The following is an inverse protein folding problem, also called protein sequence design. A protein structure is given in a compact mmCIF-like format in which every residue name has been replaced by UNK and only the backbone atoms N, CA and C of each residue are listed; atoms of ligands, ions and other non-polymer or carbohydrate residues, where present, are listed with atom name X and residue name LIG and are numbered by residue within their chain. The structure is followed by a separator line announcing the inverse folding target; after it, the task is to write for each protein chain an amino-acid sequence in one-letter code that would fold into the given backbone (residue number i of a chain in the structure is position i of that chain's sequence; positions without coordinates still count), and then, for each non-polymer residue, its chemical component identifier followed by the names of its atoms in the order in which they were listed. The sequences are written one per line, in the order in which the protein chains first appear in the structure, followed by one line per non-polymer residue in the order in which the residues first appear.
data_IF_925504701014
#
_entry.id   IF_925504701014
#
_cell.length_a   1.000
_cell.length_b   1.000
_cell.length_c   1.000
_cell.angle_alpha   90.00
_cell.angle_beta   90.00
_cell.angle_gamma   90.00
#
_symmetry.space_group_name_H-M   'P 1'
#
loop_
_entity.id
_entity.type
_entity.pdbx_description
1 polymer ?
#
# COMPACT_ATOMS: atom_id res chain seq x y z
N UNK A 1 5.11 -8.28 18.50
CA UNK A 1 3.80 -8.45 17.78
C UNK A 1 4.06 -10.06 17.79
N UNK A 2 2.53 -10.32 18.26
CA UNK A 2 2.56 -11.47 18.89
C UNK A 2 1.89 -11.99 17.18
N UNK A 3 2.55 -13.40 16.70
CA UNK A 3 1.94 -13.62 15.26
C UNK A 3 0.73 -14.17 15.73
N UNK A 4 -0.33 -13.86 15.22
CA UNK A 4 -1.69 -14.19 14.46
C UNK A 4 -1.74 -15.86 14.21
N UNK A 5 -2.28 -16.39 14.48
CA UNK A 5 -2.10 -18.03 14.09
C UNK A 5 -2.72 -18.31 12.29
N UNK A 6 -1.98 -18.14 11.53
CA UNK A 6 -2.37 -17.99 10.10
C UNK A 6 -2.27 -19.47 9.59
N UNK A 7 -2.04 -20.56 10.05
CA UNK A 7 -1.80 -21.84 9.81
C UNK A 7 -3.34 -22.30 9.00
N UNK A 8 -3.82 -23.13 8.31
CA UNK A 8 -5.53 -23.41 7.91
C UNK A 8 -4.89 -24.81 8.33
N UNK A 9 -5.66 -25.16 9.11
CA UNK A 9 -6.07 -26.92 9.67
C UNK A 9 -7.88 -27.84 8.97
N UNK A 10 -7.26 -28.55 9.05
CA UNK A 10 -8.51 -29.57 8.32
C UNK A 10 -10.07 -28.95 9.72
N UNK A 11 -9.59 -28.92 10.77
CA UNK A 11 -10.62 -28.74 11.52
C UNK A 11 -11.25 -27.08 11.26
N UNK A 12 -10.70 -25.86 10.81
CA UNK A 12 -10.77 -25.23 10.34
C UNK A 12 -12.23 -24.88 10.03
N UNK A 13 -13.32 -23.95 10.29
CA UNK A 13 -14.56 -23.73 9.35
C UNK A 13 -14.39 -22.70 8.61
N UNK A 14 -14.93 -22.85 7.56
CA UNK A 14 -15.02 -21.71 6.30
C UNK A 14 -14.63 -20.23 7.00
N UNK A 15 -15.66 -19.70 7.93
CA UNK A 15 -15.00 -18.77 8.69
C UNK A 15 -13.70 -18.40 8.83
N UNK A 16 -12.97 -19.47 10.06
CA UNK A 16 -11.64 -19.75 10.20
C UNK A 16 -10.65 -19.45 9.00
N UNK A 17 -11.16 -20.23 8.24
CA UNK A 17 -10.11 -19.89 7.05
C UNK A 17 -10.20 -18.39 6.38
N UNK A 18 -11.15 -17.76 6.31
CA UNK A 18 -11.46 -16.87 5.57
C UNK A 18 -10.78 -15.77 6.54
N UNK A 19 -10.88 -15.99 8.16
CA UNK A 19 -9.79 -14.81 9.13
C UNK A 19 -8.51 -15.01 8.86
N UNK A 20 -7.91 -16.17 8.59
CA UNK A 20 -6.82 -16.62 8.64
C UNK A 20 -6.06 -16.09 7.09
N UNK A 21 -6.86 -16.37 5.94
CA UNK A 21 -6.09 -15.95 4.70
C UNK A 21 -6.46 -14.05 4.94
N UNK A 22 -7.18 -13.65 5.39
CA UNK A 22 -7.41 -12.39 5.77
C UNK A 22 -6.11 -12.00 6.20
N UNK A 23 -5.83 -11.86 7.34
CA UNK A 23 -4.40 -11.68 8.39
C UNK A 23 -3.49 -11.90 7.34
N UNK A 24 -2.76 -13.07 6.82
CA UNK A 24 -2.26 -13.31 6.05
C UNK A 24 -2.19 -12.04 4.32
N UNK A 25 -3.38 -11.83 4.48
CA UNK A 25 -3.52 -10.57 3.08
C UNK A 25 -3.18 -9.03 3.86
N UNK A 26 -3.48 -9.36 4.62
CA UNK A 26 -3.27 -8.08 5.59
C UNK A 26 -1.49 -7.99 5.99
N UNK A 27 -1.39 -8.41 6.15
CA UNK A 27 0.43 -8.51 6.54
C UNK A 27 1.31 -8.50 5.23
N UNK A 28 0.96 -8.95 4.00
CA UNK A 28 1.34 -8.74 2.75
C UNK A 28 1.25 -7.27 2.05
N UNK A 29 -0.41 -6.70 2.61
CA UNK A 29 -0.41 -5.53 1.86
C UNK A 29 0.85 -4.17 2.56
N UNK A 30 0.52 -4.43 4.58
CA UNK A 30 1.15 -4.15 5.31
C UNK A 30 2.79 -3.89 4.68
N UNK A 31 3.94 -4.56 4.31
CA UNK A 31 4.39 -5.05 3.87
C UNK A 31 4.77 -4.69 2.61
N UNK A 32 3.73 -4.42 1.71
CA UNK A 32 4.66 -3.63 0.54
C UNK A 32 3.66 -2.39 0.86
N UNK A 33 3.38 -1.71 1.20
CA UNK A 33 3.14 -0.34 1.76
C UNK A 33 4.58 0.44 2.48
N UNK A 34 5.04 -1.04 2.98
CA UNK A 34 6.16 -0.25 3.54
C UNK A 34 7.64 -0.08 2.58
N UNK A 35 7.51 -1.18 1.45
CA UNK A 35 8.13 -0.60 0.05
C UNK A 35 8.44 0.44 -0.32
N UNK A 36 6.58 0.48 -0.54
CA UNK A 36 6.53 1.80 -1.62
C UNK A 36 7.00 2.76 -0.61
N UNK A 37 6.91 2.86 0.18
CA UNK A 37 7.59 4.33 1.67
C UNK A 37 8.89 4.71 0.99
N UNK A 38 9.57 3.87 0.92
CA UNK A 38 10.88 3.46 0.87
C UNK A 38 11.38 3.80 -0.45
N UNK A 39 10.63 3.10 -1.54
CA UNK A 39 10.82 4.08 -2.96
C UNK A 39 10.51 4.86 -3.19
N UNK A 40 9.45 5.59 -2.70
CA UNK A 40 8.80 6.93 -2.67
C UNK A 40 9.89 8.11 -1.91
N UNK A 41 10.49 7.38 -0.75
CA UNK A 41 11.46 8.63 -0.47
C UNK A 41 12.48 8.64 -1.10
N UNK A 42 12.96 7.93 -2.03
CA UNK A 42 13.74 7.31 -3.21
C UNK A 42 13.35 8.59 -4.46
N UNK A 43 12.11 8.23 -4.21
CA UNK A 43 11.62 9.39 -5.98
C UNK A 43 12.06 10.59 -5.87
N UNK A 44 11.23 10.61 -4.52
CA UNK A 44 11.59 12.16 -4.04
C UNK A 44 12.82 12.66 -3.64
N UNK A 45 13.88 12.19 -3.53
CA UNK A 45 15.01 12.63 -3.23
C UNK A 45 15.68 12.46 -4.44
N UNK A 46 15.63 11.90 -5.64
CA UNK A 46 15.88 11.52 -7.33
C UNK A 46 15.14 13.10 -7.92
N UNK A 47 13.68 13.81 -7.90
CA UNK A 47 13.53 14.77 -8.00
C UNK A 47 13.88 16.13 -7.51
N UNK A 48 14.00 15.90 -6.52
CA UNK A 48 14.85 17.36 -5.31
C UNK A 48 16.11 17.87 -5.69
N UNK A 49 16.68 16.67 -6.61
CA UNK A 49 18.43 16.70 -7.31
C UNK A 49 18.33 16.95 -8.32
N UNK A 50 17.53 16.51 -8.70
CA UNK A 50 17.23 17.15 -10.98
C UNK A 50 16.53 18.71 -11.02
N UNK A 51 16.13 18.84 -9.56
CA UNK A 51 15.45 20.50 -9.83
C UNK A 51 16.84 21.35 -9.80
N UNK A 52 17.73 21.09 -9.74
CA UNK A 52 18.81 22.05 -10.18
C UNK A 52 19.12 21.97 -11.82
N UNK A 53 18.21 21.40 -12.70
CA UNK A 53 18.21 21.94 -13.91
C UNK A 53 16.89 22.22 -13.88
N UNK A 54 15.96 23.19 -13.43
CA UNK A 54 14.98 23.65 -14.65
C UNK A 54 14.27 22.85 -15.43
N UNK A 55 13.00 22.44 -15.11
CA UNK A 55 11.92 21.93 -16.19
C UNK A 55 10.65 22.30 -15.42
N UNK A 56 9.63 22.96 -15.47
CA UNK A 56 8.50 23.00 -14.99
C UNK A 56 7.94 21.79 -14.56
N UNK A 57 7.89 20.95 -14.65
CA UNK A 57 7.03 19.51 -14.70
C UNK A 57 7.94 18.95 -13.64
N UNK A 58 8.96 18.84 -13.50
CA UNK A 58 9.72 18.34 -12.33
C UNK A 58 8.96 18.88 -10.97
N UNK A 59 8.66 19.98 -10.78
CA UNK A 59 7.97 20.31 -9.42
C UNK A 59 6.83 19.97 -9.23
N UNK A 60 5.90 20.25 -10.20
CA UNK A 60 4.65 19.22 -10.38
C UNK A 60 4.66 17.89 -9.77
N UNK A 61 5.40 17.23 -10.81
CA UNK A 61 5.83 15.17 -10.14
C UNK A 61 6.31 15.50 -8.57
N UNK A 62 7.04 16.07 -8.36
CA UNK A 62 7.75 16.02 -6.85
C UNK A 62 6.63 16.21 -6.04
N UNK A 63 5.34 17.06 -6.32
CA UNK A 63 4.46 17.41 -5.40
C UNK A 63 3.64 16.37 -5.45
N UNK A 64 3.37 15.54 -6.06
CA UNK A 64 2.27 14.02 -6.74
C UNK A 64 2.90 13.51 -5.85
N UNK A 65 4.44 12.84 -5.50
CA UNK A 65 5.31 12.01 -4.95
C UNK A 65 5.18 12.04 -3.55
N UNK A 66 5.43 13.00 -3.19
CA UNK A 66 5.11 14.00 -2.15
C UNK A 66 3.97 13.58 -1.26
N UNK A 67 2.59 14.18 -1.94
CA UNK A 67 1.62 13.92 -1.84
C UNK A 67 1.46 12.01 -1.76
N UNK A 68 1.81 11.28 -2.63
CA UNK A 68 1.51 10.04 -2.54
C UNK A 68 2.44 9.41 -1.63
N UNK A 69 3.15 9.92 -0.94
CA UNK A 69 3.82 9.25 0.42
C UNK A 69 3.09 9.76 1.54
N UNK A 70 2.27 10.66 1.64
CA UNK A 70 1.76 11.22 2.67
C UNK A 70 0.64 10.11 2.60
N UNK A 71 0.06 9.89 1.68
CA UNK A 71 -1.39 9.05 1.35
C UNK A 71 -0.76 7.56 1.83
N UNK A 72 0.20 7.32 1.07
CA UNK A 72 0.63 5.41 1.64
C UNK A 72 0.99 5.73 3.26
N UNK A 73 1.35 6.95 3.89
CA UNK A 73 1.52 6.46 5.74
C UNK A 73 0.31 6.78 5.71
N UNK A 74 -0.43 7.73 5.69
CA UNK A 74 -2.16 7.45 6.54
C UNK A 74 -2.28 6.32 5.95
N UNK A 75 -2.44 5.36 4.83
CA UNK A 75 -3.24 4.05 4.44
C UNK A 75 -2.60 3.00 5.44
N UNK A 76 -1.08 3.60 5.69
CA UNK A 76 -0.25 2.33 7.03
C UNK A 76 -0.63 2.32 8.25
N UNK A 77 -0.87 3.68 8.55
CA UNK A 77 -1.15 3.96 9.86
C UNK A 77 -2.70 3.64 9.84
N UNK A 78 -3.99 3.42 9.27
CA UNK A 78 -5.30 2.49 9.30
C UNK A 78 -5.13 1.14 9.29
N UNK A 79 -4.25 0.70 8.19
CA UNK A 79 -4.24 -0.48 8.12
C UNK A 79 -3.26 -1.78 9.18
N UNK A 80 -2.61 -0.82 10.05
CA UNK A 80 -1.84 -1.16 11.28
C UNK A 80 -2.89 -1.42 12.15
N UNK A 81 -3.63 -0.16 12.40
CA UNK A 81 -4.78 -0.19 13.34
C UNK A 81 -5.77 -1.33 13.78
N UNK A 82 -6.30 -1.91 12.00
CA UNK A 82 -7.01 -2.25 11.98
C UNK A 82 -5.89 -3.84 12.06
N UNK A 83 -5.16 -3.95 12.01
CA UNK A 83 -4.03 -5.11 12.38
C UNK A 83 -4.09 -5.76 13.89
N UNK A 84 -4.17 -5.12 14.70
CA UNK A 84 -4.10 -4.41 15.93
C UNK A 84 -5.66 -4.92 16.23
N UNK A 85 -6.37 -3.81 16.01
CA UNK A 85 -8.42 -4.58 16.08
C UNK A 85 -8.55 -6.07 15.88
N UNK A 86 -7.74 -7.02 15.05
CA UNK A 86 -8.09 -8.13 14.09
C UNK A 86 -7.47 -9.22 14.99
N UNK A 87 -6.69 -8.82 16.01
CA UNK A 87 -6.15 -9.77 17.28
C UNK A 87 -7.17 -10.17 17.81
N UNK A 88 -8.28 -9.35 18.31
CA UNK A 88 -9.39 -9.87 18.88
C UNK A 88 -10.46 -10.55 18.50
N UNK A 89 -10.44 -11.09 16.85
CA UNK A 89 -11.08 -12.09 16.13
C UNK A 89 -11.24 -13.11 16.90
N UNK A 90 -10.45 -13.91 17.78
CA UNK A 90 -10.74 -14.78 18.50
C UNK A 90 -11.88 -14.77 19.46
N UNK A 91 -12.25 -13.63 19.81
CA UNK A 91 -12.96 -13.30 21.09
C UNK A 91 -14.45 -13.30 20.61
N UNK A 92 -14.66 -13.68 18.98
CA UNK A 92 -16.09 -13.42 18.37
C UNK A 92 -16.42 -14.64 18.76
N UNK A 93 -18.13 -14.48 19.74
CA UNK A 93 -18.60 -15.38 19.94
C UNK A 93 -19.87 -15.17 19.19
N UNK A 94 -20.13 -14.75 17.92
CA UNK A 94 -21.08 -14.20 17.08
C UNK A 94 -21.29 -14.43 15.59
N UNK A 95 -22.12 -14.76 15.13
CA UNK A 95 -21.45 -14.65 13.29
C UNK A 95 -21.54 -12.79 12.83
N UNK A 96 -22.38 -11.94 14.12
CA UNK A 96 -22.19 -10.98 13.52
C UNK A 96 -20.72 -10.06 13.97
N UNK A 97 -20.56 -10.17 14.53
CA UNK A 97 -19.03 -10.24 14.73
C UNK A 97 -17.86 -10.31 13.63
N UNK A 98 -18.25 -11.90 13.09
CA UNK A 98 -17.34 -12.28 11.75
C UNK A 98 -17.42 -11.68 10.81
N UNK A 99 -19.13 -11.34 10.42
CA UNK A 99 -19.50 -10.46 9.10
C UNK A 99 -19.07 -8.99 9.31
N UNK A 100 -18.76 -8.40 10.44
CA UNK A 100 -18.08 -7.19 10.97
C UNK A 100 -16.61 -7.09 10.04
N UNK A 101 -15.82 -8.26 10.75
CA UNK A 101 -14.80 -8.30 10.31
C UNK A 101 -14.23 -8.36 8.59
N UNK A 102 -15.09 -9.42 8.56
CA UNK A 102 -15.13 -9.47 7.17
C UNK A 102 -15.35 -8.53 5.88
N UNK A 103 -16.24 -7.82 6.52
CA UNK A 103 -16.98 -6.32 5.44
C UNK A 103 -16.19 -5.38 5.84
N UNK A 104 -15.39 -5.01 7.08
CA UNK A 104 -14.08 -4.33 7.13
C UNK A 104 -13.05 -4.27 6.29
N UNK A 105 -12.59 -6.12 5.82
CA UNK A 105 -11.34 -5.98 5.68
C UNK A 105 -11.83 -6.44 4.10
N UNK A 106 -12.57 -6.27 3.87
CA UNK A 106 -13.26 -6.18 2.28
C UNK A 106 -13.03 -4.61 1.77
N UNK A 107 -13.55 -3.53 2.82
CA UNK A 107 -13.41 -2.02 2.43
C UNK A 107 -11.95 -1.63 2.83
N UNK A 108 -11.04 -1.90 3.44
CA UNK A 108 -9.52 -1.73 3.78
C UNK A 108 -8.76 -2.30 2.34
N UNK A 109 -9.36 -3.61 1.66
CA UNK A 109 -9.18 -4.44 0.67
C UNK A 109 -9.02 -3.23 -1.27
N UNK A 110 -10.64 -2.70 -0.95
CA UNK A 110 -10.88 -1.34 -1.99
C UNK A 110 -9.88 -0.34 -1.99
N UNK A 111 -9.46 -0.02 -0.58
CA UNK A 111 -8.91 1.48 -0.39
C UNK A 111 -7.33 1.12 -1.01
N UNK A 112 -6.72 -0.08 -0.31
CA UNK A 112 -5.78 -0.48 -0.71
C UNK A 112 -5.22 -0.87 -2.06
N UNK A 113 -6.14 -1.67 -3.27
CA UNK A 113 -6.17 -1.81 -4.15
C UNK A 113 -6.19 -0.23 -4.93
N UNK A 114 -6.75 0.41 -4.48
CA UNK A 114 -7.02 1.69 -5.19
C UNK A 114 -5.98 2.88 -5.14
N UNK A 115 -5.06 2.46 -3.92
CA UNK A 115 -3.66 2.93 -3.47
C UNK A 115 -2.73 2.97 -4.58
N UNK A 116 -2.41 1.25 -4.12
CA UNK A 116 -1.76 0.99 -5.26
C UNK A 116 -1.73 1.00 -6.95
N UNK A 117 -2.97 1.12 -7.44
CA UNK A 117 -3.05 1.54 -9.14
C UNK A 117 -2.89 2.81 -9.06
N UNK A 118 -3.25 3.66 -8.02
CA UNK A 118 -3.13 4.81 -8.54
C UNK A 118 -1.12 5.09 -8.42
N UNK A 119 -0.94 4.80 -7.26
CA UNK A 119 1.08 4.40 -7.36
C UNK A 119 1.36 4.01 -8.27
N UNK A 120 0.93 3.38 -8.97
CA UNK A 120 1.58 2.13 -10.17
C UNK A 120 1.69 3.67 -11.51
N UNK A 121 0.19 4.27 -11.72
CA UNK A 121 0.11 4.99 -12.66
C UNK A 121 1.08 6.42 -12.68
N UNK A 122 1.47 7.04 -11.17
CA UNK A 122 2.23 7.78 -11.25
C UNK A 122 3.53 7.90 -11.41
N UNK A 123 4.26 6.25 -11.17
CA UNK A 123 5.21 5.70 -11.40
C UNK A 123 5.60 5.59 -13.05
N UNK A 124 4.42 4.96 -13.26
CA UNK A 124 4.69 4.73 -15.19
C UNK A 124 5.14 5.69 -15.68
N UNK A 125 3.84 7.02 -15.25
CA UNK A 125 3.74 8.08 -16.26
C UNK A 125 5.44 9.04 -15.91
N UNK A 126 5.83 8.73 -14.42
CA UNK A 126 7.24 9.53 -14.47
C UNK A 126 8.42 8.90 -15.46
N UNK A 127 8.31 7.40 -14.89
CA UNK A 127 9.17 6.71 -15.87
C UNK A 127 9.07 7.25 -17.83
N UNK A 128 8.18 6.63 -18.09
CA UNK A 128 7.92 7.44 -19.31
C UNK A 128 8.43 8.48 -20.03
N UNK A 129 7.93 9.32 -18.85
CA UNK A 129 8.69 11.07 -19.07
C UNK A 129 10.33 11.25 -18.95
N UNK A 130 10.81 10.25 -17.87
CA UNK A 130 12.20 10.37 -17.84
C UNK A 130 12.93 9.54 -19.26
N UNK A 131 12.05 8.67 -19.49
CA UNK A 131 12.94 8.39 -20.91
C UNK A 131 12.37 8.78 -21.67
N UNK A 132 11.45 10.04 -22.29
CA UNK A 132 11.71 10.69 -23.24
C UNK A 132 12.54 11.64 -23.42
N UNK A 133 12.68 12.42 -21.79
CA UNK A 133 13.83 13.18 -21.46
C UNK A 133 15.36 12.62 -22.03
N UNK A 134 15.47 11.34 -21.38
CA UNK A 134 16.94 10.64 -21.63
C UNK A 134 17.39 10.71 -23.19
N UNK A 135 15.76 10.44 -24.39
CA UNK A 135 16.10 10.04 -25.74
C UNK A 135 16.46 11.47 -26.44
N UNK A 136 15.50 12.68 -26.28
CA UNK A 136 15.52 14.19 -26.83
C UNK A 136 17.25 14.31 -26.87
N UNK A 137 17.50 13.87 -25.05
CA UNK A 137 18.98 14.36 -24.96
C UNK A 137 20.18 13.64 -26.20
N UNK A 138 19.67 12.71 -26.40
CA UNK A 138 20.76 11.72 -27.25
C UNK A 138 20.49 11.85 -28.67
N UNK A 139 20.09 13.24 -29.37
CA UNK A 139 19.77 13.25 -30.75
C UNK A 139 21.22 14.33 -30.94
N UNK A 140 22.16 13.40 -31.42
CA UNK A 140 23.07 14.18 -31.92
C UNK A 140 22.41 14.85 -32.97
#
# INVERSE_FOLDING_TARGET
MNLLNTNIYKHDTDVDKSHKLNTTELSNWLMQLRFIKEELKILIELCSNSLNKKNINDEEILLEFEKKNQENDHLLSILHKYMSIREHIAECEDTQCDTTYLNEHKKHKETYLQHMDSYRKLKDQFYVDVHKQLNLNNNC
#
